data_IF_890694011773
#
_entry.id   IF_890694011773
#
_cell.length_a   1.000
_cell.length_b   1.000
_cell.length_c   1.000
_cell.angle_alpha   90.00
_cell.angle_beta   90.00
_cell.angle_gamma   90.00
#
_symmetry.space_group_name_H-M   'P 1'
#
loop_
_entity.id
_entity.type
_entity.pdbx_description
1 polymer ?
#
# COMPACT_ATOMS: atom_id res chain seq x y z
N UNK A 1 42.57 -31.99 -36.00
CA UNK A 1 41.65 -32.82 -34.10
C UNK A 1 41.71 -31.94 -33.35
N UNK A 2 40.73 -31.22 -33.77
CA UNK A 2 39.36 -30.20 -33.18
C UNK A 2 38.28 -29.63 -34.28
N UNK A 3 37.81 -30.57 -35.04
CA UNK A 3 36.80 -30.25 -36.25
C UNK A 3 35.65 -30.80 -35.69
N UNK A 4 35.34 -31.51 -34.84
CA UNK A 4 33.64 -32.86 -34.74
C UNK A 4 32.97 -32.36 -33.46
N UNK A 5 32.97 -31.15 -32.95
CA UNK A 5 32.14 -30.74 -31.55
C UNK A 5 31.63 -29.78 -31.96
N UNK A 6 31.81 -28.87 -33.02
CA UNK A 6 31.23 -27.46 -32.60
C UNK A 6 30.28 -26.96 -34.39
N UNK A 7 30.01 -28.03 -35.17
CA UNK A 7 29.42 -27.58 -36.58
C UNK A 7 29.37 -26.33 -37.44
N UNK A 8 30.20 -25.09 -37.03
CA UNK A 8 29.92 -23.74 -37.76
C UNK A 8 31.01 -23.79 -39.11
N UNK A 9 30.29 -23.92 -40.11
CA UNK A 9 30.97 -23.32 -41.59
C UNK A 9 31.01 -21.89 -41.69
N UNK A 10 32.33 -21.66 -42.09
CA UNK A 10 32.50 -20.10 -42.47
C UNK A 10 31.41 -19.43 -43.38
N UNK A 11 31.03 -18.43 -42.80
CA UNK A 11 30.03 -16.90 -43.69
C UNK A 11 30.90 -15.83 -44.06
N UNK A 12 30.91 -15.72 -45.22
CA UNK A 12 31.63 -14.96 -46.04
C UNK A 12 31.14 -13.11 -45.42
N UNK A 13 31.53 -12.59 -45.34
CA UNK A 13 31.64 -11.11 -45.70
C UNK A 13 31.30 -10.09 -46.53
N UNK A 14 30.71 -9.85 -46.90
CA UNK A 14 30.20 -8.68 -48.39
C UNK A 14 29.39 -7.38 -48.02
N UNK A 15 30.38 -6.52 -48.30
CA UNK A 15 30.46 -4.82 -48.03
C UNK A 15 29.02 -4.67 -48.39
N UNK A 16 28.30 -3.59 -47.37
CA UNK A 16 27.24 -2.74 -47.05
C UNK A 16 27.15 -1.92 -48.81
N UNK A 17 25.54 -1.85 -49.16
CA UNK A 17 24.79 -0.38 -50.04
C UNK A 17 24.53 0.41 -49.11
N UNK A 18 24.44 1.68 -49.13
CA UNK A 18 23.98 2.55 -48.31
C UNK A 18 22.07 3.31 -49.06
N UNK A 19 21.52 2.40 -48.46
CA UNK A 19 20.29 2.95 -49.16
C UNK A 19 19.52 3.98 -48.33
N UNK A 20 19.36 5.08 -48.62
CA UNK A 20 18.69 6.11 -48.02
C UNK A 20 17.05 6.16 -47.19
N UNK A 21 17.26 5.82 -45.78
CA UNK A 21 16.24 6.08 -45.27
C UNK A 21 15.31 7.06 -45.21
N UNK A 22 14.31 7.02 -45.47
CA UNK A 22 13.09 8.36 -45.12
C UNK A 22 13.25 8.13 -43.41
N UNK A 23 13.33 9.21 -42.85
CA UNK A 23 13.18 9.02 -41.02
C UNK A 23 11.14 9.04 -41.09
N UNK A 24 10.66 7.93 -40.78
CA UNK A 24 9.72 7.37 -39.97
C UNK A 24 9.39 7.99 -38.82
N UNK A 25 8.49 9.24 -37.80
CA UNK A 25 8.20 9.73 -36.94
C UNK A 25 8.52 8.69 -35.87
N UNK A 26 9.67 8.63 -34.86
CA UNK A 26 9.44 7.85 -33.92
C UNK A 26 8.76 7.34 -33.27
N UNK A 27 8.21 6.56 -32.82
CA UNK A 27 6.65 6.54 -32.05
C UNK A 27 7.05 6.99 -30.57
N UNK A 28 6.32 8.07 -30.66
CA UNK A 28 6.37 9.05 -29.10
C UNK A 28 6.03 7.21 -27.90
N UNK A 29 7.26 7.12 -27.18
CA UNK A 29 7.26 5.81 -26.43
C UNK A 29 5.41 5.66 -25.46
N UNK A 30 5.03 4.97 -25.71
CA UNK A 30 3.57 4.15 -24.89
C UNK A 30 3.23 4.81 -23.84
N UNK A 31 5.09 5.37 -22.92
CA UNK A 31 5.44 5.79 -21.62
C UNK A 31 5.13 7.22 -21.06
N UNK A 32 5.31 7.64 -22.36
CA UNK A 32 5.08 9.33 -22.21
C UNK A 32 3.64 9.78 -22.49
N UNK A 33 2.92 8.84 -23.45
CA UNK A 33 1.37 8.58 -23.93
C UNK A 33 0.72 8.47 -22.64
N UNK A 34 0.83 8.00 -21.45
CA UNK A 34 0.40 7.70 -20.43
C UNK A 34 0.27 8.18 -19.23
N UNK A 35 2.00 8.91 -19.18
CA UNK A 35 2.00 10.43 -18.36
C UNK A 35 0.56 11.20 -18.52
N UNK A 36 0.62 11.84 -19.84
CA UNK A 36 0.08 12.78 -20.51
C UNK A 36 -1.70 12.13 -20.06
N UNK A 37 -2.00 10.97 -20.03
CA UNK A 37 -3.77 10.55 -19.38
C UNK A 37 -3.89 11.12 -18.51
N UNK A 38 -3.14 11.01 -17.22
CA UNK A 38 -3.23 11.81 -15.63
C UNK A 38 -3.05 12.91 -15.85
N UNK A 39 -2.20 13.70 -16.92
CA UNK A 39 -2.15 15.00 -16.75
C UNK A 39 -3.50 16.24 -17.28
N UNK A 40 -4.22 15.45 -17.57
CA UNK A 40 -5.44 16.36 -18.59
C UNK A 40 -6.71 15.83 -18.05
N UNK A 41 -6.66 15.83 -16.29
CA UNK A 41 -8.17 15.17 -15.96
C UNK A 41 -8.13 16.19 -14.22
N UNK A 42 -9.48 16.78 -13.97
CA UNK A 42 -9.68 17.18 -13.17
C UNK A 42 -8.88 16.70 -11.54
N UNK A 43 -8.63 17.47 -10.77
CA UNK A 43 -8.04 17.20 -10.08
C UNK A 43 -8.58 16.27 -7.96
N UNK A 44 -9.92 15.92 -8.88
CA UNK A 44 -10.21 15.20 -7.18
C UNK A 44 -10.79 13.41 -7.39
N UNK A 45 -9.88 12.84 -7.07
CA UNK A 45 -9.59 11.28 -6.48
C UNK A 45 -10.31 10.66 -7.96
N UNK A 46 -9.17 10.24 -8.74
CA UNK A 46 -9.88 9.78 -10.02
C UNK A 46 -8.56 8.23 -9.63
N UNK A 47 -9.60 7.21 -10.06
CA UNK A 47 -8.87 5.72 -10.28
C UNK A 47 -8.77 5.67 -11.53
N UNK A 48 -7.20 5.61 -11.76
CA UNK A 48 -6.50 4.33 -12.26
C UNK A 48 -5.99 2.90 -12.34
N UNK A 49 -5.39 2.29 -12.68
CA UNK A 49 -4.83 0.79 -12.61
C UNK A 49 -3.55 0.55 -13.14
N UNK A 50 -2.66 -0.12 -12.39
CA UNK A 50 -1.40 -0.30 -13.26
C UNK A 50 -1.05 -2.20 -13.24
N UNK A 51 -1.19 -2.90 -14.48
CA UNK A 51 -0.81 -4.01 -14.67
C UNK A 51 0.46 -4.26 -13.80
N UNK A 52 0.38 -5.31 -12.69
CA UNK A 52 1.40 -5.94 -11.56
C UNK A 52 1.47 -7.40 -12.30
N UNK A 53 2.40 -7.73 -11.67
CA UNK A 53 2.77 -9.74 -11.74
C UNK A 53 3.01 -10.57 -10.28
N UNK A 54 2.72 -11.76 -10.39
CA UNK A 54 2.88 -12.78 -9.38
C UNK A 54 3.88 -13.69 -10.03
N UNK A 55 3.97 -14.68 -9.25
CA UNK A 55 4.42 -16.09 -9.78
C UNK A 55 3.35 -17.10 -10.67
N UNK A 56 1.83 -16.25 -9.81
CA UNK A 56 0.79 -17.18 -10.61
C UNK A 56 -0.29 -16.24 -11.50
N UNK A 57 0.75 -15.25 -12.58
CA UNK A 57 0.35 -14.47 -13.36
C UNK A 57 0.29 -13.12 -13.20
N UNK A 58 -0.45 -12.68 -14.43
CA UNK A 58 -0.55 -10.86 -14.17
C UNK A 58 -1.75 -10.41 -13.57
N UNK A 59 -2.06 -9.55 -12.70
CA UNK A 59 -3.02 -8.96 -11.96
C UNK A 59 -3.25 -7.45 -11.91
N UNK A 60 -4.34 -6.49 -12.13
CA UNK A 60 -4.47 -5.10 -12.07
C UNK A 60 -4.59 -4.60 -10.85
N UNK A 61 -3.65 -3.77 -10.07
CA UNK A 61 -3.90 -3.32 -9.34
C UNK A 61 -4.28 -1.70 -9.29
N UNK A 62 -5.46 -1.40 -8.69
CA UNK A 62 -6.11 0.34 -8.74
C UNK A 62 -5.25 0.80 -7.68
N UNK A 63 -5.25 2.23 -8.29
CA UNK A 63 -4.93 3.30 -7.02
C UNK A 63 -5.87 4.43 -7.41
N UNK A 64 -6.04 5.24 -6.58
CA UNK A 64 -6.65 6.65 -6.81
C UNK A 64 -5.70 7.71 -6.15
N UNK A 65 -5.92 8.97 -7.22
CA UNK A 65 -5.04 9.97 -7.04
C UNK A 65 -5.53 11.31 -6.68
N UNK A 66 -5.28 11.67 -5.82
CA UNK A 66 -5.39 13.80 -6.10
C UNK A 66 -4.02 14.60 -5.88
N UNK A 67 -4.68 15.88 -6.44
CA UNK A 67 -3.21 16.79 -6.85
C UNK A 67 -2.98 17.05 -8.20
N UNK A 68 -1.91 17.80 -8.48
CA UNK A 68 -1.56 17.57 -9.74
C UNK A 68 -0.20 16.66 -9.89
N UNK A 69 0.01 15.34 -11.35
CA UNK A 69 0.85 14.67 -11.18
C UNK A 69 1.88 14.98 -11.60
N UNK A 70 2.21 16.62 -11.74
CA UNK A 70 3.62 17.04 -12.12
C UNK A 70 4.24 17.34 -10.99
N UNK A 71 3.28 17.47 -9.83
CA UNK A 71 4.05 17.82 -8.13
C UNK A 71 4.83 17.28 -8.23
N UNK A 72 6.21 17.15 -7.86
CA UNK A 72 7.49 16.95 -7.58
C UNK A 72 7.46 15.97 -6.10
N UNK A 73 6.50 16.50 -5.14
CA UNK A 73 6.32 15.77 -3.74
C UNK A 73 5.25 14.63 -4.20
N UNK A 74 5.80 13.59 -4.06
CA UNK A 74 4.52 12.50 -4.44
C UNK A 74 4.61 11.62 -2.77
N UNK A 75 3.03 11.44 -2.44
CA UNK A 75 2.58 10.79 -1.53
C UNK A 75 1.80 9.72 -1.49
N UNK A 76 2.73 8.27 -1.27
CA UNK A 76 1.80 7.17 -1.08
C UNK A 76 0.85 6.81 0.01
N UNK A 77 -0.29 6.49 0.35
CA UNK A 77 -0.81 6.39 1.12
C UNK A 77 -1.63 5.18 1.28
N UNK A 78 -0.94 3.85 2.31
CA UNK A 78 -1.47 2.84 1.90
C UNK A 78 -1.84 1.90 3.32
N UNK A 79 -2.96 1.34 2.75
CA UNK A 79 -4.22 0.72 4.16
C UNK A 79 -3.54 -0.28 4.51
N UNK A 80 -4.65 -0.68 5.48
CA UNK A 80 -4.72 -1.82 6.24
C UNK A 80 -4.76 -2.95 5.64
N UNK A 81 -4.80 -4.06 6.20
CA UNK A 81 -5.19 -5.45 6.09
C UNK A 81 -6.17 -5.84 5.04
N UNK A 82 -7.88 -5.07 5.98
CA UNK A 82 -8.83 -5.58 5.29
C UNK A 82 -9.38 -4.24 4.98
N UNK A 83 -8.69 -3.21 4.95
CA UNK A 83 -9.21 -1.94 4.18
C UNK A 83 -8.89 -1.44 2.72
N UNK A 84 -8.77 -0.02 2.04
CA UNK A 84 -8.68 -0.16 0.80
C UNK A 84 -8.01 1.74 1.07
N UNK A 85 -7.84 1.97 -0.28
CA UNK A 85 -7.20 3.30 -0.74
C UNK A 85 -8.14 4.77 -0.40
N UNK A 86 -8.80 4.30 -0.41
CA UNK A 86 -10.52 5.51 -0.32
C UNK A 86 -10.44 6.04 1.61
N UNK A 87 -9.73 5.34 2.17
CA UNK A 87 -9.73 5.33 3.60
C UNK A 87 -8.59 6.79 3.79
N UNK A 88 -7.86 6.95 2.56
CA UNK A 88 -7.62 8.27 2.80
C UNK A 88 -8.09 9.27 2.31
N UNK A 89 -9.00 9.28 2.01
CA UNK A 89 -9.47 10.21 1.44
C UNK A 89 -9.78 11.85 1.89
N UNK A 90 -9.96 11.89 3.35
CA UNK A 90 -9.73 12.96 3.73
C UNK A 90 -8.02 13.55 3.86
N UNK A 91 -7.16 12.63 3.96
CA UNK A 91 -5.79 13.29 3.97
C UNK A 91 -5.52 13.74 2.74
N UNK A 92 -5.93 13.08 1.45
CA UNK A 92 -5.32 13.30 0.11
C UNK A 92 -5.71 14.62 -0.43
N UNK A 93 -7.30 14.52 0.15
CA UNK A 93 -8.11 16.00 -0.14
C UNK A 93 -7.33 17.52 0.89
N UNK A 94 -6.98 17.31 1.97
CA UNK A 94 -6.35 18.02 2.99
C UNK A 94 -4.40 18.41 2.61
N UNK A 95 -3.98 17.23 1.77
CA UNK A 95 -2.60 17.61 0.87
C UNK A 95 -2.39 17.42 -0.16
N UNK A 96 -3.28 17.45 -1.10
CA UNK A 96 -3.38 17.70 -2.49
C UNK A 96 -2.60 18.79 -3.03
N UNK A 97 -2.84 20.02 -2.07
CA UNK A 97 -2.41 21.36 -2.50
C UNK A 97 -0.65 20.97 -2.53
N UNK A 98 -0.45 20.20 -1.76
CA UNK A 98 1.23 20.37 -1.32
C UNK A 98 1.78 19.17 -1.57
N UNK A 99 1.41 17.97 -2.36
CA UNK A 99 1.92 16.81 -2.80
C UNK A 99 0.87 16.04 -3.62
N UNK A 100 1.32 15.87 -4.76
CA UNK A 100 0.37 14.68 -5.59
C UNK A 100 0.51 13.14 -4.25
N UNK A 101 -1.15 12.99 -4.37
CA UNK A 101 -1.53 11.88 -3.36
C UNK A 101 -1.82 10.71 -4.27
N UNK A 102 -1.54 9.56 -3.90
CA UNK A 102 -2.01 8.73 -4.90
C UNK A 102 -1.85 7.17 -3.60
N UNK A 103 -3.09 6.63 -3.51
CA UNK A 103 -4.02 5.85 -2.42
C UNK A 103 -4.23 4.45 -3.35
N UNK A 104 -3.48 3.98 -3.16
CA UNK A 104 -3.38 2.22 -3.92
C UNK A 104 -4.56 1.76 -3.51
N UNK A 105 -5.29 0.71 -3.60
CA UNK A 105 -6.15 -0.37 -3.28
C UNK A 105 -4.81 -1.50 -3.22
N UNK A 106 -4.36 -2.27 -2.44
CA UNK A 106 -3.34 -3.20 -2.89
C UNK A 106 -3.86 -4.87 -2.75
N UNK A 107 -3.12 -5.11 -3.95
CA UNK A 107 -3.88 -6.53 -4.47
C UNK A 107 -5.03 -7.30 -3.86
N UNK A 108 -6.41 -7.52 -4.25
CA UNK A 108 -7.43 -8.60 -3.46
C UNK A 108 -8.36 -7.63 -2.32
N UNK A 109 -8.10 -5.73 -2.56
CA UNK A 109 -8.66 -5.19 -2.01
C UNK A 109 -9.26 -4.25 -2.67
N UNK A 110 -10.97 -3.60 -2.40
CA UNK A 110 -11.39 -2.97 -3.47
C UNK A 110 -11.41 -2.63 -4.79
N UNK A 111 -11.04 -2.03 -5.88
CA UNK A 111 -11.22 -1.92 -7.03
C UNK A 111 -9.91 -2.76 -7.98
N UNK A 112 -9.12 -3.62 -6.91
CA UNK A 112 -7.88 -4.43 -7.16
C UNK A 112 -8.71 -5.87 -7.70
N UNK A 113 -8.05 -6.43 -8.79
CA UNK A 113 -8.63 -7.92 -8.84
C UNK A 113 -7.46 -8.78 -7.73
N UNK A 114 -8.16 -9.88 -7.54
CA UNK A 114 -7.93 -10.46 -6.33
C UNK A 114 -7.10 -11.62 -7.17
N UNK A 115 -6.26 -12.43 -6.12
CA UNK A 115 -5.18 -13.34 -6.46
C UNK A 115 -5.64 -14.78 -6.58
N UNK A 116 -5.51 -15.76 -8.07
CA UNK A 116 -6.05 -17.14 -8.06
C UNK A 116 -5.08 -17.96 -7.30
N UNK A 117 -4.04 -17.28 -6.72
CA UNK A 117 -3.36 -17.82 -5.81
C UNK A 117 -3.70 -17.57 -4.59
N UNK A 118 -4.34 -17.22 -3.14
CA UNK A 118 -4.28 -16.52 -2.35
C UNK A 118 -3.00 -16.59 -0.82
N UNK A 119 -1.99 -17.60 -1.56
CA UNK A 119 -0.51 -17.52 -1.17
C UNK A 119 0.49 -16.35 -1.63
N UNK A 120 -0.26 -15.82 -2.59
CA UNK A 120 0.35 -14.62 -2.48
C UNK A 120 0.03 -13.23 -1.97
N UNK A 121 -0.76 -13.30 -1.42
CA UNK A 121 -1.22 -11.98 -0.46
C UNK A 121 -0.42 -12.35 0.59
N UNK A 122 1.07 -11.30 0.45
CA UNK A 122 2.20 -11.26 1.28
C UNK A 122 3.06 -10.23 0.77
N UNK A 123 3.09 -9.55 2.09
CA UNK A 123 4.52 -8.39 1.94
C UNK A 123 5.51 -8.12 0.75
N UNK A 124 6.04 -9.39 0.54
CA UNK A 124 6.82 -8.90 -0.43
C UNK A 124 6.42 -8.70 -1.65
N UNK A 125 5.68 -9.73 -1.97
CA UNK A 125 4.26 -9.39 -3.50
C UNK A 125 3.83 -8.19 -3.33
N UNK A 126 3.37 -7.18 -2.16
CA UNK A 126 2.99 -5.79 -2.09
C UNK A 126 3.78 -4.88 -2.77
N UNK A 127 5.21 -5.03 -2.06
CA UNK A 127 6.41 -4.06 -2.20
C UNK A 127 6.85 -4.51 -3.90
N UNK A 128 6.41 -5.63 -4.45
CA UNK A 128 6.58 -5.96 -5.59
C UNK A 128 5.68 -4.70 -6.60
N UNK A 129 4.41 -5.18 -6.37
CA UNK A 129 3.10 -4.37 -6.79
C UNK A 129 3.77 -2.59 -6.63
N UNK A 130 3.84 -2.48 -5.68
CA UNK A 130 4.37 -0.62 -5.55
C UNK A 130 5.48 0.01 -6.41
N UNK A 131 6.43 -0.96 -6.27
CA UNK A 131 7.42 -0.74 -7.13
C UNK A 131 7.22 -0.63 -8.49
N UNK A 132 6.43 -1.38 -8.85
CA UNK A 132 5.51 -1.61 -10.40
C UNK A 132 4.74 -0.27 -10.33
N UNK A 133 3.97 0.05 -9.42
CA UNK A 133 3.36 1.33 -9.18
C UNK A 133 4.37 2.60 -9.69
N UNK A 134 5.62 2.80 -8.93
CA UNK A 134 6.01 3.97 -8.99
C UNK A 134 6.76 3.71 -10.16
N UNK A 135 7.23 2.48 -11.32
CA UNK A 135 7.77 2.64 -12.48
C UNK A 135 6.56 3.36 -13.59
N UNK A 136 5.22 3.24 -13.38
CA UNK A 136 3.88 3.35 -13.96
C UNK A 136 3.73 5.45 -14.15
N UNK A 137 3.92 5.50 -12.48
CA UNK A 137 3.90 6.75 -12.55
C UNK A 137 5.07 7.86 -13.01
N UNK A 138 6.71 7.39 -13.28
CA UNK A 138 7.86 7.71 -13.35
C UNK A 138 8.41 8.48 -12.04
N UNK A 139 8.09 7.44 -11.03
CA UNK A 139 8.62 9.12 -9.67
C UNK A 139 9.54 7.84 -9.24
N UNK A 140 10.84 8.20 -8.83
CA UNK A 140 11.88 7.98 -7.90
C UNK A 140 12.03 8.00 -6.64
N UNK A 141 11.01 9.27 -6.44
CA UNK A 141 10.97 8.95 -4.99
C UNK A 141 9.84 9.79 -4.31
N UNK A 142 9.28 9.02 -2.98
CA UNK A 142 8.14 9.24 -2.29
C UNK A 142 7.93 9.70 -1.09
N UNK A 143 7.19 10.48 -0.45
CA UNK A 143 6.59 9.89 0.95
C UNK A 143 6.03 8.93 0.93
N UNK A 144 5.82 8.04 2.26
CA UNK A 144 4.88 6.89 2.44
C UNK A 144 4.45 7.07 3.71
N UNK A 145 3.16 6.97 3.88
CA UNK A 145 2.37 7.15 5.07
C UNK A 145 1.55 5.72 4.83
N UNK A 146 1.93 4.76 5.67
CA UNK A 146 1.85 3.79 5.72
C UNK A 146 0.62 3.19 7.31
N UNK A 147 -0.84 2.58 7.10
CA UNK A 147 -1.51 2.38 8.35
C UNK A 147 -1.31 0.38 8.23
N UNK A 148 -1.19 0.06 9.44
CA UNK A 148 -0.91 -1.48 10.03
C UNK A 148 -0.10 -2.07 8.63
N UNK A 149 -0.87 -2.98 7.80
CA UNK A 149 -0.16 -3.65 6.68
C UNK A 149 0.41 -2.59 5.36
N UNK A 150 0.05 -1.66 5.19
CA UNK A 150 0.67 -0.56 4.60
C UNK A 150 1.77 -0.22 5.21
N UNK A 151 1.98 0.11 6.67
CA UNK A 151 2.86 0.12 7.26
C UNK A 151 4.52 -0.60 6.88
N UNK A 152 3.90 -1.68 6.77
CA UNK A 152 4.83 -3.47 6.90
C UNK A 152 5.64 -3.40 5.83
N UNK A 153 4.59 -3.21 4.56
CA UNK A 153 4.81 -2.32 2.90
C UNK A 153 6.21 -1.19 3.27
N UNK A 154 5.59 -0.11 3.91
CA UNK A 154 6.74 0.79 3.88
C UNK A 154 8.08 0.48 4.05
N UNK A 155 7.96 -0.31 5.56
CA UNK A 155 9.04 -0.64 6.07
C UNK A 155 10.27 -1.30 5.60
N UNK A 156 9.51 -2.73 4.67
CA UNK A 156 10.36 -3.63 3.34
C UNK A 156 10.87 -2.80 2.62
N UNK A 157 9.67 -2.29 2.17
CA UNK A 157 10.57 -0.97 0.91
C UNK A 157 11.38 0.16 0.93
N UNK A 158 11.65 0.88 2.57
CA UNK A 158 12.46 1.70 2.74
C UNK A 158 13.63 0.82 2.92
N UNK A 159 13.73 -0.32 3.41
CA UNK A 159 14.65 -1.18 3.65
C UNK A 159 15.79 -1.44 2.46
N UNK A 160 15.32 -1.28 1.31
CA UNK A 160 15.42 -1.75 0.15
C UNK A 160 16.70 -0.65 -0.47
N UNK A 161 17.84 -1.00 -0.81
CA UNK A 161 18.60 0.04 -1.86
C UNK A 161 18.19 0.29 -2.61
N UNK A 162 17.98 1.43 -2.74
CA UNK A 162 17.90 3.10 -4.08
C UNK A 162 16.49 3.07 -4.11
N UNK A 163 15.69 2.44 -2.45
CA UNK A 163 14.33 2.95 -2.49
C UNK A 163 13.25 3.97 -2.76
N UNK A 164 13.91 5.43 -2.91
CA UNK A 164 13.35 6.69 -2.89
C UNK A 164 12.28 6.72 -1.90
N UNK A 165 12.32 6.23 -0.74
CA UNK A 165 11.10 7.25 0.74
C UNK A 165 12.02 8.02 1.02
N UNK A 166 11.32 9.20 1.02
CA UNK A 166 12.01 10.22 1.64
C UNK A 166 11.59 10.41 3.38
N UNK A 167 10.61 9.78 3.45
CA UNK A 167 9.93 10.15 4.94
C UNK A 167 8.81 8.85 4.97
N UNK A 168 8.86 8.70 6.44
CA UNK A 168 7.98 7.27 6.66
C UNK A 168 7.16 7.34 7.64
N UNK A 169 6.44 7.52 7.46
CA UNK A 169 4.81 7.51 8.59
C UNK A 169 4.62 6.29 9.13
N UNK A 170 4.71 5.69 10.06
CA UNK A 170 3.70 4.44 10.54
C UNK A 170 2.98 4.31 11.30
N UNK A 171 1.50 4.26 10.87
CA UNK A 171 0.19 4.31 11.70
C UNK A 171 -0.07 3.09 12.06
N UNK A 172 0.37 3.43 13.49
CA UNK A 172 0.11 1.71 14.39
C UNK A 172 0.39 0.43 13.76
N UNK A 173 1.80 0.87 13.91
CA UNK A 173 2.46 -0.87 13.30
C UNK A 173 4.17 -0.05 13.52
N UNK A 174 4.14 -1.50 14.24
CA UNK A 174 5.74 -1.82 14.30
C UNK A 174 6.40 -2.87 13.64
N UNK A 175 7.41 -3.66 13.90
CA UNK A 175 8.09 -4.56 13.99
C UNK A 175 7.73 -5.65 14.58
N UNK A 176 6.75 -5.31 15.98
CA UNK A 176 6.21 -6.69 16.67
C UNK A 176 4.89 -6.30 16.75
N UNK A 177 3.87 -7.41 16.66
CA UNK A 177 2.59 -7.57 16.89
C UNK A 177 2.19 -8.25 17.59
N UNK A 178 1.62 -7.73 18.73
CA UNK A 178 0.87 -7.86 19.75
C UNK A 178 -0.12 -9.18 19.37
N UNK A 179 -0.10 -10.29 20.26
CA UNK A 179 -0.74 -11.47 20.54
C UNK A 179 -2.37 -11.02 20.16
N UNK A 180 -2.70 -10.31 21.26
CA UNK A 180 -4.14 -9.46 21.19
C UNK A 180 -4.35 -9.00 19.96
N UNK A 181 -4.14 -8.23 19.28
CA UNK A 181 -4.38 -8.05 17.77
C UNK A 181 -4.51 -9.04 17.15
N UNK A 182 -3.62 -10.18 17.26
CA UNK A 182 -3.33 -11.11 16.41
C UNK A 182 -4.74 -12.23 16.09
N UNK A 183 -5.35 -12.20 17.81
CA UNK A 183 -6.27 -12.70 18.32
C UNK A 183 -7.80 -12.28 17.53
N UNK A 184 -7.81 -10.54 17.95
CA UNK A 184 -9.01 -9.58 16.99
C UNK A 184 -9.06 -10.20 15.73
N UNK A 185 -7.90 -9.81 15.26
CA UNK A 185 -7.79 -9.68 13.78
C UNK A 185 -8.52 -11.44 13.20
N UNK A 186 -8.04 -12.36 13.79
CA UNK A 186 -8.44 -13.69 13.05
C UNK A 186 -10.00 -13.83 13.58
N UNK A 187 -10.69 -12.82 14.47
CA UNK A 187 -12.07 -12.90 14.55
C UNK A 187 -13.15 -12.74 13.31
N UNK A 188 -12.26 -11.66 12.44
CA UNK A 188 -13.01 -11.15 11.71
C UNK A 188 -12.89 -11.10 10.09
N UNK A 189 -11.46 -11.48 10.18
CA UNK A 189 -10.36 -11.52 8.30
C UNK A 189 -10.78 -12.50 7.82
N UNK A 190 -11.17 -12.53 6.98
CA UNK A 190 -12.54 -14.23 6.19
C UNK A 190 -13.30 -14.69 6.69
N UNK A 191 -13.96 -14.26 8.04
CA UNK A 191 -15.53 -14.50 8.10
C UNK A 191 -15.68 -14.02 7.75
N UNK A 192 -17.29 -14.91 7.21
CA UNK A 192 -18.59 -14.38 6.78
C UNK A 192 -18.87 -12.92 7.05
N UNK A 193 -19.22 -12.02 6.06
CA UNK A 193 -20.15 -10.73 6.05
C UNK A 193 -20.70 -10.63 5.07
N UNK A 194 -22.19 -10.59 5.04
CA UNK A 194 -23.21 -10.59 4.00
C UNK A 194 -24.70 -10.35 4.79
N UNK A 195 -25.31 -9.15 4.36
CA UNK A 195 -26.31 -8.88 5.27
C UNK A 195 -27.62 -8.44 4.05
N UNK A 196 -28.14 -8.30 3.73
CA UNK A 196 -29.86 -7.79 2.62
C UNK A 196 -29.69 -6.08 3.01
N UNK A 197 -29.57 -5.80 4.18
CA UNK A 197 -29.85 -4.69 4.89
C UNK A 197 -28.61 -3.51 4.67
N UNK A 198 -28.02 -3.15 3.89
CA UNK A 198 -27.17 -1.76 4.06
C UNK A 198 -26.85 -1.29 6.06
N UNK A 199 -27.46 -0.51 6.35
CA UNK A 199 -27.40 -0.21 7.45
C UNK A 199 -27.16 -1.16 8.49
N UNK A 200 -27.81 -1.99 8.62
CA UNK A 200 -27.23 -3.49 9.56
C UNK A 200 -25.83 -3.61 9.22
N UNK A 201 -25.35 -3.86 7.82
CA UNK A 201 -23.37 -4.32 7.27
C UNK A 201 -22.58 -3.14 8.25
N UNK A 202 -23.51 -1.79 8.16
CA UNK A 202 -22.45 -0.29 8.35
C UNK A 202 -22.46 -0.60 9.97
N UNK A 203 -23.49 -0.68 10.83
CA UNK A 203 -23.59 -1.27 12.21
C UNK A 203 -22.32 -2.08 12.56
N UNK A 204 -22.64 -3.43 12.00
CA UNK A 204 -21.49 -4.15 12.62
C UNK A 204 -20.11 -3.73 11.95
N UNK A 205 -20.16 -3.47 10.93
CA UNK A 205 -18.58 -2.65 10.20
C UNK A 205 -18.02 -1.65 11.36
N UNK A 206 -18.67 -1.06 11.87
CA UNK A 206 -18.89 0.16 12.78
C UNK A 206 -18.03 -0.44 14.28
N UNK A 207 -18.68 -1.91 14.22
CA UNK A 207 -18.50 -2.32 15.68
C UNK A 207 -17.13 -3.48 15.77
N UNK A 208 -16.83 -3.30 14.15
CA UNK A 208 -15.17 -4.00 13.87
C UNK A 208 -14.14 -2.87 13.97
N UNK A 209 -14.80 -1.62 13.59
CA UNK A 209 -13.85 -1.05 13.70
C UNK A 209 -13.48 0.09 14.56
N UNK A 210 -14.60 -0.04 15.52
CA UNK A 210 -14.91 0.81 16.95
C UNK A 210 -13.47 1.36 17.38
N UNK A 211 -12.33 0.37 17.09
CA UNK A 211 -11.10 1.15 18.49
C UNK A 211 -10.40 1.96 17.64
N UNK A 212 -10.79 2.27 16.06
CA UNK A 212 -10.25 3.85 15.27
C UNK A 212 -11.07 4.81 15.93
N UNK A 213 -11.49 5.09 17.10
CA UNK A 213 -11.78 6.00 17.71
C UNK A 213 -12.74 6.58 17.66
N UNK A 214 -13.68 7.34 18.58
CA UNK A 214 -14.81 8.03 18.16
C UNK A 214 -15.00 8.65 16.79
N UNK A 215 -16.19 8.94 16.49
CA UNK A 215 -16.16 9.12 14.96
C UNK A 215 -17.93 9.18 14.82
N UNK A 216 -18.28 10.76 13.88
CA UNK A 216 -19.87 11.07 13.54
C UNK A 216 -20.42 9.89 12.56
N UNK A 217 -21.17 9.59 12.41
CA UNK A 217 -22.27 9.13 11.24
C UNK A 217 -21.42 9.68 10.07
N UNK A 218 -21.50 10.69 9.54
CA UNK A 218 -20.97 10.91 8.27
C UNK A 218 -19.30 10.78 8.23
N UNK A 219 -18.35 10.71 9.32
CA UNK A 219 -17.16 9.97 9.49
C UNK A 219 -17.08 8.62 9.32
N UNK A 220 -17.91 7.91 9.55
CA UNK A 220 -18.58 6.20 9.76
C UNK A 220 -18.86 6.20 8.45
N UNK A 221 -19.34 6.61 7.36
CA UNK A 221 -19.81 6.36 6.21
C UNK A 221 -18.44 6.74 5.23
N UNK A 222 -17.94 7.75 5.24
CA UNK A 222 -16.35 8.22 4.80
C UNK A 222 -15.81 6.52 4.98
N UNK A 223 -15.41 6.30 5.93
CA UNK A 223 -14.64 5.27 6.26
C UNK A 223 -15.06 3.84 6.00
N UNK A 224 -16.22 3.73 6.30
CA UNK A 224 -17.05 2.57 6.16
C UNK A 224 -17.98 2.31 4.47
N UNK A 225 -18.14 3.12 4.30
CA UNK A 225 -19.65 2.90 3.20
C UNK A 225 -18.62 2.63 1.87
N UNK A 226 -17.22 3.10 1.39
CA UNK A 226 -16.43 2.24 0.26
C UNK A 226 -16.39 0.97 0.59
N UNK A 227 -16.31 0.27 2.07
CA UNK A 227 -15.62 -0.90 1.73
C UNK A 227 -17.32 -1.94 1.83
N UNK A 228 -18.28 -1.70 1.43
CA UNK A 228 -19.85 -2.24 1.77
C UNK A 228 -20.34 -1.77 -0.03
N UNK A 229 -19.83 -3.08 -0.82
CA UNK A 229 -20.72 -3.11 -2.25
C UNK A 229 -21.76 -4.01 -1.94
N UNK A 230 -22.48 -3.80 -2.82
CA UNK A 230 -23.53 -4.80 -2.99
C UNK A 230 -23.09 -6.17 -3.95
N UNK A 231 -23.64 -7.35 -4.01
CA UNK A 231 -23.50 -8.29 -4.34
C UNK A 231 -24.33 -9.28 -4.38
N UNK A 232 -25.79 -9.80 -5.45
CA UNK A 232 -26.39 -10.82 -5.11
C UNK A 232 -27.38 -11.08 -3.90
N UNK A 233 -27.74 -8.90 -4.09
CA UNK A 233 -28.45 -8.35 -3.09
C UNK A 233 -28.25 -8.76 -1.76
N UNK A 234 -26.93 -8.60 -1.39
CA UNK A 234 -26.30 -8.89 -0.49
C UNK A 234 -25.43 -7.86 -0.07
N UNK A 235 -24.73 -7.07 1.15
CA UNK A 235 -24.26 -5.85 1.45
C UNK A 235 -22.56 -7.04 1.85
N UNK A 236 -21.64 -6.73 1.19
CA UNK A 236 -20.56 -7.90 1.35
C UNK A 236 -19.04 -6.45 1.33
N UNK A 237 -18.17 -7.21 2.34
CA UNK A 237 -16.94 -6.51 2.11
C UNK A 237 -16.15 -6.30 0.78
N UNK A 238 -15.95 -5.44 0.58
CA UNK A 238 -15.14 -4.95 -0.42
C UNK A 238 -13.44 -5.70 -0.87
N UNK A 239 -13.29 -6.74 -0.03
CA UNK A 239 -11.86 -7.25 -0.37
C UNK A 239 -12.13 -8.65 -0.38
N UNK A 240 -11.17 -9.43 -1.17
CA UNK A 240 -10.95 -11.00 -1.56
C UNK A 240 -10.91 -11.86 0.09
N UNK A 241 -12.29 -12.46 0.57
CA UNK A 241 -12.33 -13.35 2.01
C UNK A 241 -10.78 -14.58 1.78
N UNK A 242 -10.29 -14.58 0.76
CA UNK A 242 -9.13 -15.46 0.63
C UNK A 242 -7.40 -14.91 1.59
N UNK A 243 -7.73 -13.60 1.65
CA UNK A 243 -6.76 -13.04 2.22
C UNK A 243 -6.72 -13.94 3.91
N UNK A 244 -7.46 -14.36 4.31
CA UNK A 244 -7.94 -15.28 5.43
C UNK A 244 -6.53 -16.32 5.12
N UNK A 245 -6.19 -16.71 4.24
CA UNK A 245 -5.94 -18.24 3.92
C UNK A 245 -4.21 -18.37 4.47
N UNK A 246 -3.41 -17.15 4.18
CA UNK A 246 -1.83 -17.24 4.19
C UNK A 246 -1.88 -16.22 5.77
N UNK A 247 -2.60 -15.79 6.47
CA UNK A 247 -2.94 -15.31 7.24
C UNK A 247 -3.12 -16.05 8.68
N UNK A 248 -4.40 -16.99 8.47
CA UNK A 248 -4.25 -19.02 8.95
C UNK A 248 -3.42 -19.67 8.65
N UNK A 249 -2.35 -19.58 8.29
CA UNK A 249 -1.48 -20.37 7.71
C UNK A 249 -0.33 -20.24 8.94
N UNK A 250 -0.11 -19.19 9.22
CA UNK A 250 1.07 -18.22 9.92
C UNK A 250 1.49 -19.07 11.09
N UNK A 251 2.44 -20.17 11.78
CA UNK A 251 3.17 -20.73 12.95
C UNK A 251 3.58 -19.66 13.61
N UNK A 252 3.96 -20.26 14.94
CA UNK A 252 4.76 -19.56 15.84
C UNK A 252 6.35 -19.42 15.38
N UNK A 253 6.39 -20.16 14.90
CA UNK A 253 8.31 -20.14 14.08
C UNK A 253 7.86 -19.35 12.92
N UNK A 254 6.86 -19.12 12.07
CA UNK A 254 7.20 -18.05 11.11
C UNK A 254 7.03 -16.38 11.80
N UNK A 255 6.29 -16.27 12.26
CA UNK A 255 5.42 -15.28 13.33
C UNK A 255 7.09 -14.81 13.80
N UNK A 256 7.44 -15.66 14.43
CA UNK A 256 8.85 -14.79 15.35
C UNK A 256 9.98 -14.51 13.95
N UNK A 257 10.11 -15.70 13.19
CA UNK A 257 11.43 -14.91 11.83
C UNK A 257 10.70 -14.30 11.07
N UNK A 258 9.77 -13.34 11.38
CA UNK A 258 8.92 -12.41 10.42
C UNK A 258 9.22 -10.87 11.40
N UNK A 259 8.83 -11.32 12.67
CA UNK A 259 9.06 -10.45 13.58
C UNK A 259 10.62 -9.90 13.25
N UNK A 260 12.05 -10.60 13.85
CA UNK A 260 13.10 -10.66 13.84
C UNK A 260 14.01 -9.97 11.87
N UNK A 261 12.97 -10.28 10.96
CA UNK A 261 12.74 -9.71 9.77
C UNK A 261 12.48 -8.52 9.92
N UNK A 262 11.56 -7.63 10.08
CA UNK A 262 10.64 -6.49 10.37
C UNK A 262 11.93 -5.75 11.25
N UNK A 263 12.24 -6.34 12.01
CA UNK A 263 13.51 -5.37 12.81
C UNK A 263 14.35 -5.23 12.44
N UNK A 264 14.95 -5.93 11.74
CA UNK A 264 15.92 -5.91 10.45
C UNK A 264 15.93 -4.57 9.75
N UNK A 265 15.01 -4.71 8.79
CA UNK A 265 13.98 -3.95 8.08
C UNK A 265 13.96 -2.44 8.81
N UNK A 266 13.41 -2.32 9.99
CA UNK A 266 13.32 -0.89 10.52
C UNK A 266 14.51 -0.56 10.86
N UNK A 267 15.39 -1.66 11.62
CA UNK A 267 17.14 -0.70 11.79
C UNK A 267 17.48 -0.15 10.27
N UNK A 268 17.17 -0.52 9.36
CA UNK A 268 18.22 -0.44 8.35
C UNK A 268 17.99 0.95 7.72
N UNK A 269 16.64 1.69 7.77
CA UNK A 269 15.53 2.48 7.68
C UNK A 269 16.11 3.78 7.83
N UNK A 270 16.96 4.67 6.63
CA UNK A 270 17.70 5.97 7.06
C UNK A 270 16.51 7.34 6.55
N UNK A 271 15.70 6.91 6.20
CA UNK A 271 14.64 8.33 6.16
C UNK A 271 14.18 8.57 7.33
N UNK A 272 13.65 9.78 7.57
CA UNK A 272 12.91 10.06 8.73
C UNK A 272 11.70 9.44 8.90
N UNK A 273 11.35 8.87 10.07
CA UNK A 273 10.11 8.45 10.34
C UNK A 273 9.84 8.57 11.83
N UNK A 274 8.08 8.66 11.53
CA UNK A 274 7.10 9.32 12.73
C UNK A 274 6.23 7.88 12.65
N UNK A 275 6.12 7.70 14.19
CA UNK A 275 5.05 6.28 14.57
C UNK A 275 4.67 7.23 14.98
N UNK A 276 3.30 6.62 14.62
CA UNK A 276 1.95 7.25 15.53
C UNK A 276 1.45 6.20 15.67
N UNK A 277 1.48 6.56 17.23
CA UNK A 277 0.17 5.32 17.70
C UNK A 277 -0.74 5.74 18.13
N UNK A 278 -2.02 4.49 18.16
CA UNK A 278 -3.22 4.77 19.20
C UNK A 278 -3.09 4.60 20.58
N UNK A 279 -3.33 5.28 21.72
CA UNK A 279 -2.89 5.08 22.55
C UNK A 279 -3.60 3.95 23.24
N UNK A 280 -4.20 3.02 22.94
CA UNK A 280 -5.46 2.27 23.26
C UNK A 280 -5.24 0.97 22.54
N UNK A 281 -4.38 1.03 21.58
CA UNK A 281 -3.93 0.38 20.61
C UNK A 281 -3.35 -1.40 21.29
N UNK A 282 -3.83 -2.08 20.71
CA UNK A 282 -4.11 -3.39 21.02
C UNK A 282 -2.53 -4.52 20.45
N UNK A 283 -2.47 -3.62 18.77
CA UNK A 283 -1.30 -4.35 17.94
C UNK A 283 -0.39 -3.59 18.33
N UNK A 284 0.39 -2.50 18.80
CA UNK A 284 1.29 -1.60 19.13
C UNK A 284 1.66 -1.17 20.30
N UNK A 285 2.18 -1.93 20.97
CA UNK A 285 2.80 -1.86 22.16
C UNK A 285 3.42 -0.48 22.34
N UNK A 286 3.54 0.35 23.50
CA UNK A 286 4.12 1.64 24.41
C UNK A 286 5.53 1.27 24.16
N UNK A 287 6.12 0.04 24.55
CA UNK A 287 7.11 -0.52 24.67
C UNK A 287 7.46 -1.05 23.56
N UNK A 288 6.86 -1.38 22.58
CA UNK A 288 7.39 -1.69 21.04
C UNK A 288 7.70 -0.04 20.12
N UNK A 289 7.11 0.47 20.76
CA UNK A 289 7.74 1.82 20.27
C UNK A 289 8.74 2.60 21.01
N UNK A 290 8.83 2.43 22.27
CA UNK A 290 10.51 3.04 22.78
C UNK A 290 11.05 1.95 22.62
N UNK A 291 11.43 0.46 21.87
CA UNK A 291 12.17 -0.17 21.57
C UNK A 291 12.72 0.43 19.85
N UNK A 292 11.70 0.77 19.68
CA UNK A 292 11.86 1.14 18.02
C UNK A 292 12.34 2.56 17.96
N UNK A 293 12.36 3.48 18.61
CA UNK A 293 12.86 5.08 19.05
C UNK A 293 14.51 5.11 19.32
N UNK A 294 14.05 3.36 20.36
CA UNK A 294 15.48 3.17 20.77
C UNK A 294 16.60 2.83 19.59
N UNK A 295 16.33 1.74 18.47
CA UNK A 295 16.59 1.35 17.50
C UNK A 295 17.03 1.84 16.31
N UNK A 296 16.23 3.00 16.13
CA UNK A 296 16.80 3.79 14.82
C UNK A 296 16.39 5.27 15.57
N UNK A 297 17.59 5.82 15.14
CA UNK A 297 17.67 7.58 15.53
C UNK A 297 16.84 8.42 14.91
N UNK A 298 16.40 7.78 13.43
CA UNK A 298 15.61 8.41 12.83
C UNK A 298 14.03 8.59 12.78
N UNK A 299 13.73 7.37 13.95
CA UNK A 299 12.34 7.45 14.49
C UNK A 299 11.92 8.42 15.40
N UNK A 300 10.60 8.93 15.33
CA UNK A 300 10.15 9.63 16.14
C UNK A 300 8.66 9.31 16.51
N UNK A 301 8.35 9.18 17.97
CA UNK A 301 6.78 8.83 18.01
C UNK A 301 5.81 9.84 18.51
N UNK A 302 4.78 9.38 18.30
CA UNK A 302 3.30 10.64 18.81
C UNK A 302 2.03 9.71 19.05
N UNK A 303 1.68 9.95 19.97
CA UNK A 303 0.60 9.03 20.59
C UNK A 303 -0.53 10.08 20.56
N UNK A 304 -1.70 8.83 19.81
CA UNK A 304 -3.19 9.79 19.64
C UNK A 304 -4.07 9.10 20.91
N UNK A 305 -4.80 10.09 22.11
CA UNK A 305 -5.67 9.32 22.71
C UNK A 305 -7.02 9.06 22.32
N UNK A 306 -7.91 7.96 23.23
CA UNK A 306 -9.16 7.40 23.22
C UNK A 306 -9.19 6.51 21.81
N UNK A 307 -7.75 5.99 21.18
CA UNK A 307 -7.65 5.32 19.89
C UNK A 307 -7.40 4.46 20.34
N UNK A 308 -7.66 3.03 19.60
CA UNK A 308 -6.87 1.69 18.95
C UNK A 308 -6.08 1.53 17.96
N UNK A 309 -6.39 0.30 17.49
CA UNK A 309 -5.53 -0.05 15.95
C UNK A 309 -6.44 0.04 15.32
N UNK A 310 -6.46 1.06 14.33
CA UNK A 310 -5.91 2.46 14.27
C UNK A 310 -6.64 3.61 14.03
N UNK A 311 -5.61 4.72 14.38
CA UNK A 311 -5.85 6.04 14.28
C UNK A 311 -6.20 6.35 12.62
N UNK A 312 -7.54 6.76 12.37
CA UNK A 312 -8.16 6.93 11.18
C UNK A 312 -8.09 8.12 10.14
N UNK A 313 -6.91 9.31 10.91
CA UNK A 313 -6.69 9.95 9.75
C UNK A 313 -7.99 11.22 8.84
N UNK A 314 -9.19 10.79 9.66
CA UNK A 314 -10.20 11.62 9.13
C UNK A 314 -10.55 12.85 9.84
N UNK A 315 -9.86 13.20 11.46
CA UNK A 315 -9.50 14.51 11.74
C UNK A 315 -9.03 15.45 11.81
N UNK A 316 -8.98 16.89 11.56
CA UNK A 316 -8.42 17.43 11.31
C UNK A 316 -6.81 17.50 12.46
N UNK A 317 -7.41 17.58 13.55
CA UNK A 317 -6.00 17.10 14.77
C UNK A 317 -4.47 15.60 13.94
N UNK A 318 -5.58 14.82 13.75
CA UNK A 318 -4.62 13.83 13.38
C UNK A 318 -3.73 14.20 11.42
N UNK A 319 -4.79 14.56 11.01
CA UNK A 319 -3.98 15.07 9.39
C UNK A 319 -2.90 16.17 9.68
N UNK A 320 -3.45 16.80 10.61
CA UNK A 320 -2.56 18.38 10.88
C UNK A 320 -1.06 17.51 11.29
N UNK A 321 -1.12 16.64 11.95
CA UNK A 321 0.48 15.80 12.57
C UNK A 321 1.01 15.11 11.52
N UNK A 322 0.36 14.32 10.26
CA UNK A 322 1.16 13.99 8.91
C UNK A 322 1.25 15.48 8.15
N UNK A 323 0.41 16.15 8.05
CA UNK A 323 0.67 17.24 7.65
C UNK A 323 2.42 18.04 7.74
N UNK A 324 2.44 18.08 9.07
CA UNK A 324 3.68 18.85 9.70
C UNK A 324 4.85 17.89 9.28
N UNK A 325 4.64 16.37 9.42
CA UNK A 325 5.82 15.60 9.06
C UNK A 325 5.96 15.42 7.62
N UNK A 326 4.80 15.35 6.40
CA UNK A 326 5.39 15.75 5.26
C UNK A 326 5.90 17.29 4.73
N UNK A 327 5.62 18.10 4.79
CA UNK A 327 6.00 19.44 4.65
C UNK A 327 7.64 19.64 5.09
#
# INVERSE_FOLDING_TARGET
>A
MLRESYGIDHITLQPEEAGKQELEPTPVSVEQARHTALLNRDHHGHTDYVECSSPAGSHRMAFHSWGDPRNPSVLYCVHGLSRRGSDFRAMAEALCDCHFVVCPDIVGRGESDFLSNPMFYTVPQYVTDMKTLSTKLGVHSVNWFGTSMGGLIGMVYAAMPGNGIKRLLLNDVGPRIEPAALIRLASYVGKPFSYVNRDVAMDKLKSICAPFGKHTDAEWELLNGPMLIQKDQQWILHYDPAISVPFASVTPALAQAGELAMWQSFQSIECPILIVRGADSDLLSRQTVEEMCQFNSHAKSVEIANTGHAPAFVKKEQIDIARQFFL
#
